data_IF_009232638901
#
_entry.id   IF_009232638901
#
_cell.length_a   1.000
_cell.length_b   1.000
_cell.length_c   1.000
_cell.angle_alpha   90.00
_cell.angle_beta   90.00
_cell.angle_gamma   90.00
#
_symmetry.space_group_name_H-M   'P 1'
#
loop_
_entity.id
_entity.type
_entity.pdbx_description
1 polymer ?
#
# COMPACT_ATOMS: atom_id res chain seq x y z
N UNK A 1 21.54 -4.93 2.77
CA UNK A 1 21.51 -6.02 1.92
C UNK A 1 20.63 -4.81 1.36
N UNK A 2 20.27 -4.83 -0.42
CA UNK A 2 19.87 -4.15 -0.83
C UNK A 2 18.34 -4.89 -0.98
N UNK A 3 17.28 -4.08 -0.49
CA UNK A 3 15.71 -4.55 -1.14
C UNK A 3 16.03 -3.88 -2.58
N UNK A 4 15.65 -5.12 -3.33
CA UNK A 4 15.83 -4.92 -5.23
C UNK A 4 16.51 -3.90 -6.27
N UNK A 5 17.56 -3.42 -5.23
CA UNK A 5 18.50 -2.69 -6.18
C UNK A 5 17.92 -0.97 -5.80
N UNK A 6 16.92 -0.58 -5.43
CA UNK A 6 16.20 0.68 -5.70
C UNK A 6 16.05 1.26 -4.40
N UNK A 7 16.75 0.82 -3.17
CA UNK A 7 17.03 1.30 -1.39
C UNK A 7 17.95 1.21 -1.21
N UNK A 8 18.93 2.14 -0.98
CA UNK A 8 20.59 2.60 -0.41
C UNK A 8 20.75 1.18 1.07
N UNK A 9 21.00 1.08 1.51
CA UNK A 9 21.72 1.04 2.82
C UNK A 9 21.89 1.90 3.75
N UNK A 10 20.91 2.27 4.20
CA UNK A 10 20.55 2.73 5.44
C UNK A 10 21.27 2.79 6.81
N UNK A 11 21.36 3.77 7.59
CA UNK A 11 22.01 3.78 9.09
C UNK A 11 20.56 3.25 10.20
N UNK A 12 20.98 1.74 10.56
CA UNK A 12 20.25 1.00 11.83
C UNK A 12 19.80 2.33 12.58
N UNK A 13 18.69 2.63 13.42
CA UNK A 13 18.13 3.78 14.04
C UNK A 13 17.50 2.82 15.21
N UNK A 14 16.91 2.16 15.27
CA UNK A 14 16.14 1.29 16.05
C UNK A 14 15.97 -0.44 15.44
N UNK A 15 15.96 -1.63 16.34
CA UNK A 15 15.82 -3.09 16.28
C UNK A 15 14.53 -3.52 17.33
N UNK A 16 13.58 -4.03 16.81
CA UNK A 16 12.80 -4.38 18.18
C UNK A 16 12.28 -5.85 17.51
N UNK A 17 12.13 -6.71 18.33
CA UNK A 17 11.70 -7.82 18.35
C UNK A 17 10.55 -8.19 18.81
N UNK A 18 9.01 -8.75 19.08
CA UNK A 18 7.99 -9.05 18.55
C UNK A 18 7.25 -7.42 18.70
N UNK A 19 7.75 -7.10 17.71
CA UNK A 19 7.02 -5.33 17.19
C UNK A 19 5.77 -5.88 16.42
N UNK A 20 4.57 -4.94 17.19
CA UNK A 20 3.71 -4.81 16.93
C UNK A 20 3.62 -3.80 15.38
N UNK A 21 3.09 -3.65 14.41
CA UNK A 21 2.92 -2.30 12.86
C UNK A 21 2.12 -1.35 13.42
N UNK A 22 1.17 -1.03 13.98
CA UNK A 22 0.62 -0.01 14.96
C UNK A 22 1.53 1.02 15.58
N UNK A 23 1.61 -0.16 16.61
CA UNK A 23 3.17 0.62 17.48
C UNK A 23 4.57 1.13 16.51
N UNK A 24 5.24 0.32 15.79
CA UNK A 24 6.28 0.69 14.87
C UNK A 24 5.44 2.32 13.85
N UNK A 25 4.91 2.08 13.14
CA UNK A 25 4.68 3.20 12.65
C UNK A 25 4.03 4.49 13.48
N UNK A 26 2.86 4.29 14.68
CA UNK A 26 2.85 5.69 15.84
C UNK A 26 4.88 6.14 15.93
N UNK A 27 5.45 4.95 16.15
CA UNK A 27 7.16 5.67 16.74
C UNK A 27 8.10 6.01 15.68
N UNK A 28 7.73 5.75 14.30
CA UNK A 28 8.06 6.10 12.92
C UNK A 28 7.88 7.79 12.99
N UNK A 29 6.19 7.56 12.88
CA UNK A 29 5.83 9.33 12.96
C UNK A 29 6.23 10.47 14.05
N UNK A 30 6.07 10.03 15.39
CA UNK A 30 7.02 10.74 16.39
C UNK A 30 7.96 11.21 16.09
N UNK A 31 9.07 10.29 15.22
CA UNK A 31 10.76 10.50 15.17
C UNK A 31 10.56 11.33 14.11
N UNK A 32 9.36 11.55 13.01
CA UNK A 32 9.35 11.89 11.86
C UNK A 32 10.97 11.10 10.91
N UNK A 33 10.54 10.18 11.32
CA UNK A 33 11.70 9.39 10.43
C UNK A 33 11.58 9.79 9.18
N UNK A 34 12.58 9.77 8.12
CA UNK A 34 12.93 9.46 6.74
C UNK A 34 13.92 8.24 6.90
N UNK A 35 13.45 7.28 5.52
CA UNK A 35 14.31 6.46 5.58
C UNK A 35 12.88 5.42 5.93
N UNK A 36 13.39 3.35 6.04
CA UNK A 36 12.44 2.53 5.77
C UNK A 36 12.53 1.60 7.27
N UNK A 37 11.28 0.71 6.60
CA UNK A 37 11.52 0.14 7.83
C UNK A 37 11.22 -1.34 7.43
N UNK A 38 12.24 -2.71 7.67
CA UNK A 38 12.15 -3.92 7.21
C UNK A 38 11.14 -4.48 8.05
N UNK A 39 10.41 -4.89 8.02
CA UNK A 39 9.52 -6.41 8.63
C UNK A 39 9.59 -7.70 8.20
N UNK A 40 10.32 -8.57 9.33
CA UNK A 40 10.27 -9.98 9.14
C UNK A 40 9.54 -10.54 10.14
N UNK A 41 8.81 -11.14 9.88
CA UNK A 41 7.70 -11.92 10.31
C UNK A 41 8.26 -13.06 11.10
N UNK A 42 7.63 -13.15 12.75
CA UNK A 42 8.53 -14.23 13.50
C UNK A 42 7.96 -15.43 13.07
N UNK A 43 9.32 -16.48 12.77
CA UNK A 43 9.08 -17.81 12.28
C UNK A 43 9.26 -18.27 11.09
N UNK A 44 10.13 -17.04 10.49
CA UNK A 44 10.40 -17.14 8.78
C UNK A 44 11.68 -18.11 8.94
N UNK A 45 12.63 -17.99 10.19
CA UNK A 45 13.95 -18.55 10.14
C UNK A 45 13.68 -19.84 9.59
N UNK A 46 12.61 -20.84 10.00
CA UNK A 46 12.15 -22.13 9.55
C UNK A 46 11.87 -22.73 8.62
N UNK A 47 11.45 -21.23 7.53
CA UNK A 47 10.69 -21.22 5.85
C UNK A 47 11.22 -21.00 4.96
N UNK A 48 13.03 -20.43 5.55
CA UNK A 48 13.90 -20.04 4.09
C UNK A 48 14.17 -18.44 4.10
N UNK A 49 13.67 -18.03 5.20
CA UNK A 49 14.32 -16.69 5.36
C UNK A 49 14.60 -15.30 4.68
N UNK A 50 13.57 -15.21 3.66
CA UNK A 50 13.37 -14.33 2.57
C UNK A 50 11.84 -13.53 2.83
N UNK A 51 10.74 -13.59 3.71
CA UNK A 51 9.66 -13.18 3.92
C UNK A 51 9.86 -11.75 4.14
N UNK A 52 9.90 -10.69 3.85
CA UNK A 52 10.19 -10.26 4.55
C UNK A 52 9.32 -8.90 3.63
N UNK A 53 9.04 -7.19 4.34
CA UNK A 53 8.19 -6.37 3.94
C UNK A 53 8.78 -5.07 4.37
N UNK A 54 8.60 -4.41 3.27
CA UNK A 54 9.32 -2.48 3.67
C UNK A 54 8.57 -2.04 3.23
N UNK A 55 8.77 -1.06 3.96
CA UNK A 55 7.42 0.56 3.96
C UNK A 55 8.76 1.53 4.21
N UNK A 56 8.59 2.32 3.04
CA UNK A 56 9.67 3.67 3.64
C UNK A 56 8.71 5.17 3.83
N UNK A 57 8.93 5.66 4.05
CA UNK A 57 8.99 6.96 4.67
C UNK A 57 9.47 8.22 4.70
N UNK A 58 8.87 9.36 4.82
CA UNK A 58 9.58 11.12 4.61
C UNK A 58 8.61 11.78 5.84
N UNK A 59 9.39 11.57 6.83
CA UNK A 59 9.24 13.26 7.80
C UNK A 59 7.87 11.94 8.51
N UNK A 60 8.37 10.40 8.50
CA UNK A 60 7.66 9.86 9.53
C UNK A 60 6.25 9.13 8.53
N UNK A 61 6.21 9.81 7.69
CA UNK A 61 5.11 9.77 6.57
C UNK A 61 4.74 8.64 5.69
N UNK A 62 4.08 7.27 5.68
CA UNK A 62 4.49 6.22 4.59
C UNK A 62 4.68 7.05 3.23
N UNK A 63 5.28 6.20 2.57
CA UNK A 63 5.57 6.33 1.09
C UNK A 63 5.45 4.85 0.06
N UNK A 64 6.07 4.00 0.19
CA UNK A 64 6.04 3.40 -0.71
C UNK A 64 5.53 1.83 0.72
N UNK A 65 5.04 0.43 0.05
CA UNK A 65 5.30 -0.38 0.47
C UNK A 65 5.70 -1.32 -0.64
N UNK A 66 6.41 -2.58 0.43
CA UNK A 66 7.06 -3.57 -1.09
C UNK A 66 6.90 -4.93 -0.14
N UNK A 67 6.05 -5.91 -0.77
CA UNK A 67 6.81 -7.28 0.09
C UNK A 67 7.61 -8.57 -0.91
N UNK A 68 8.94 -8.37 -0.31
CA UNK A 68 10.01 -9.44 -1.49
C UNK A 68 9.60 -11.06 -1.87
N UNK A 69 9.05 -11.60 -1.09
CA UNK A 69 8.46 -12.96 -1.50
C UNK A 69 7.23 -13.34 -2.68
N UNK A 70 6.57 -12.06 -2.83
CA UNK A 70 4.96 -12.16 -3.44
C UNK A 70 5.50 -11.31 -5.03
N UNK A 71 6.97 -10.52 -4.51
CA UNK A 71 7.24 -9.09 -5.80
C UNK A 71 5.53 -8.56 -5.91
N UNK A 72 5.34 -8.11 -4.40
CA UNK A 72 3.88 -6.98 -4.72
C UNK A 72 4.43 -5.80 -4.13
N UNK A 73 3.96 -4.62 -4.65
CA UNK A 73 3.87 -3.30 -3.81
C UNK A 73 2.73 -2.82 -3.81
N UNK A 74 3.19 -1.72 -3.25
CA UNK A 74 1.66 -0.32 -2.47
C UNK A 74 0.74 -1.49 -1.67
N UNK A 75 -0.33 -0.97 -1.97
CA UNK A 75 -1.70 -1.39 -0.89
C UNK A 75 -1.56 -2.86 -1.17
N UNK A 76 -1.18 -3.32 -1.77
CA UNK A 76 -1.50 -5.04 -2.17
C UNK A 76 -0.93 -5.62 -0.74
N UNK A 77 1.27 -4.97 -1.17
CA UNK A 77 1.87 -5.70 -0.24
C UNK A 77 1.75 -5.09 1.35
N UNK A 78 0.48 -4.34 1.81
CA UNK A 78 -0.02 -4.21 3.24
C UNK A 78 -0.72 -5.86 3.78
N UNK A 79 -0.73 -6.18 2.57
CA UNK A 79 -1.65 -7.93 3.33
C UNK A 79 -0.28 -8.90 3.97
N UNK A 80 0.85 -8.59 3.57
CA UNK A 80 1.82 -9.52 4.08
C UNK A 80 1.97 -8.78 5.67
N UNK A 81 1.57 -8.02 5.90
CA UNK A 81 2.28 -7.24 7.36
C UNK A 81 0.96 -7.27 8.24
N UNK A 82 -0.80 -8.13 7.66
CA UNK A 82 -1.73 -7.96 8.37
C UNK A 82 -1.58 -9.33 9.55
N UNK A 83 -2.14 -9.24 10.69
CA UNK A 83 -1.53 -9.78 11.63
C UNK A 83 -0.72 -10.73 12.16
N UNK A 84 -0.08 -10.10 12.93
CA UNK A 84 0.86 -10.63 13.61
C UNK A 84 2.37 -9.92 14.40
N UNK A 85 3.50 -10.75 15.27
CA UNK A 85 4.30 -9.85 15.36
C UNK A 85 5.08 -9.90 14.79
N UNK A 86 6.50 -8.80 14.46
CA UNK A 86 7.23 -8.65 13.62
C UNK A 86 8.98 -8.77 14.16
N UNK A 87 10.03 -9.20 13.71
CA UNK A 87 11.10 -8.77 13.84
C UNK A 87 10.97 -7.27 12.78
N UNK A 88 11.04 -6.01 13.72
CA UNK A 88 11.27 -4.61 12.94
C UNK A 88 12.34 -4.00 13.06
N UNK A 89 13.10 -3.76 11.79
CA UNK A 89 14.30 -2.89 11.66
C UNK A 89 14.21 -1.93 11.13
N UNK A 90 14.49 -0.24 11.85
CA UNK A 90 14.39 0.91 11.26
C UNK A 90 15.55 1.47 11.25
N UNK A 91 15.59 2.01 9.63
CA UNK A 91 16.97 2.77 8.90
C UNK A 91 16.40 4.34 8.56
N UNK A 92 17.53 4.96 9.25
CA UNK A 92 17.52 6.31 8.41
C UNK A 92 18.37 6.99 7.22
N UNK A 93 17.62 7.05 6.36
CA UNK A 93 18.75 7.90 4.80
C UNK A 93 17.54 8.79 4.36
N UNK A 94 18.73 9.93 3.96
CA UNK A 94 18.36 10.91 3.79
C UNK A 94 17.50 10.57 2.51
N UNK A 95 16.31 11.73 2.48
CA UNK A 95 15.36 11.82 1.60
C UNK A 95 15.75 11.53 -0.25
N UNK A 96 16.66 12.29 -0.42
CA UNK A 96 17.35 12.18 -2.05
C UNK A 96 18.02 11.19 -2.09
N UNK A 97 18.43 10.32 -1.39
CA UNK A 97 18.35 8.87 -1.31
C UNK A 97 17.38 7.63 -1.56
N UNK A 98 16.44 8.34 -1.75
CA UNK A 98 15.00 7.05 -1.56
C UNK A 98 13.95 7.89 -2.82
N UNK A 99 14.52 9.09 -3.67
CA UNK A 99 14.13 9.90 -4.52
C UNK A 99 13.66 8.73 -5.42
N UNK A 100 14.47 8.01 -6.45
CA UNK A 100 14.02 7.08 -7.58
C UNK A 100 13.46 5.91 -6.80
N UNK A 101 13.55 5.61 -6.19
CA UNK A 101 12.36 4.21 -5.29
C UNK A 101 10.70 4.81 -5.12
N UNK A 102 10.84 6.45 -4.52
CA UNK A 102 9.06 7.20 -4.72
C UNK A 102 8.94 7.67 -5.63
N UNK A 103 9.59 7.34 -7.18
CA UNK A 103 8.73 7.49 -8.60
C UNK A 103 8.04 6.54 -8.99
N UNK A 104 8.38 5.35 -8.34
CA UNK A 104 7.80 3.84 -8.78
C UNK A 104 5.95 3.69 -8.59
N UNK A 105 5.22 4.00 -9.20
CA UNK A 105 3.93 4.40 -9.14
C UNK A 105 3.35 3.17 -8.40
N UNK A 106 3.60 1.77 -8.92
CA UNK A 106 3.07 0.77 -8.60
C UNK A 106 3.12 0.04 -7.03
N UNK A 107 4.86 1.18 -6.40
CA UNK A 107 4.58 0.61 -5.04
C UNK A 107 4.08 1.40 -3.91
N UNK A 108 3.58 2.63 -4.83
CA UNK A 108 3.49 4.03 -3.80
C UNK A 108 1.90 3.65 -2.21
N UNK A 109 1.94 3.99 -1.68
CA UNK A 109 0.70 3.71 -0.89
C UNK A 109 0.24 5.18 -0.49
N UNK A 110 -1.03 5.08 -0.25
CA UNK A 110 -1.73 6.57 -0.07
C UNK A 110 -1.23 6.36 1.46
N UNK A 111 -0.76 7.65 2.06
CA UNK A 111 -0.50 7.84 3.46
C UNK A 111 -0.75 7.63 4.87
N UNK A 112 -2.21 7.34 4.68
CA UNK A 112 -2.73 7.11 6.18
C UNK A 112 -3.14 5.30 6.01
N UNK A 113 -2.90 4.47 4.57
CA UNK A 113 -3.82 3.31 4.43
C UNK A 113 -2.83 1.85 5.58
N UNK A 114 -1.13 2.43 5.64
CA UNK A 114 -0.64 1.19 6.77
C UNK A 114 -1.47 1.51 7.81
N UNK A 115 -1.38 2.33 8.48
CA UNK A 115 -2.31 2.72 9.65
C UNK A 115 -3.86 2.44 9.99
N UNK A 116 -4.77 2.41 8.32
CA UNK A 116 -5.93 1.93 8.85
C UNK A 116 -6.02 0.70 8.55
N UNK A 117 -5.09 0.18 7.70
CA UNK A 117 -5.30 -1.57 7.41
C UNK A 117 -4.84 -2.34 8.33
N UNK A 118 -3.41 -1.81 9.10
CA UNK A 118 -2.34 -2.71 9.67
C UNK A 118 -2.76 -2.03 11.23
N UNK A 119 -3.14 -0.95 11.72
CA UNK A 119 -3.41 -0.51 13.50
C UNK A 119 -4.37 -0.39 13.97
N UNK A 120 -5.71 -0.34 13.43
CA UNK A 120 -6.84 -0.41 13.40
C UNK A 120 -6.93 0.56 14.75
N UNK A 121 -6.23 1.95 14.47
CA UNK A 121 -6.38 3.09 15.08
C UNK A 121 -6.49 4.21 14.39
N UNK A 122 -7.78 4.55 14.95
CA UNK A 122 -8.13 6.04 13.70
C UNK A 122 -7.34 7.14 14.46
N UNK A 123 -7.15 7.48 15.82
CA UNK A 123 -6.18 8.45 16.03
C UNK A 123 -4.55 8.21 15.08
N UNK A 124 -4.12 7.41 14.89
CA UNK A 124 -2.77 7.07 14.56
C UNK A 124 -2.99 7.27 12.82
N UNK A 125 -4.34 6.78 12.42
CA UNK A 125 -4.94 7.20 10.76
C UNK A 125 -5.04 9.21 11.00
N UNK A 126 -5.30 9.43 11.52
CA UNK A 126 -5.26 11.00 12.16
C UNK A 126 -4.27 11.83 11.71
N UNK A 127 -3.37 11.21 12.45
CA UNK A 127 -2.12 11.80 13.01
C UNK A 127 -1.27 12.00 12.03
N UNK A 128 -1.70 10.51 11.48
CA UNK A 128 -0.67 10.55 9.57
C UNK A 128 -1.31 11.52 8.43
N UNK A 129 -2.59 11.83 8.83
CA UNK A 129 -3.17 12.33 7.64
C UNK A 129 -3.01 13.98 8.21
N UNK A 130 -2.87 14.96 9.27
CA UNK A 130 -2.11 15.68 9.92
C UNK A 130 -0.57 16.10 9.34
N UNK A 131 0.55 14.76 9.68
CA UNK A 131 1.71 14.82 9.36
C UNK A 131 2.16 14.97 7.28
N UNK A 132 0.87 14.35 6.76
CA UNK A 132 1.13 14.23 5.34
C UNK A 132 0.66 15.41 4.71
N UNK A 133 1.55 16.09 3.66
CA UNK A 133 1.34 16.87 2.30
C UNK A 133 0.23 16.77 1.97
N UNK A 134 -0.29 17.94 1.34
CA UNK A 134 -1.72 17.77 1.27
C UNK A 134 -1.48 17.03 -0.59
N UNK A 135 -1.01 17.09 -1.26
CA UNK A 135 -1.38 16.63 -2.77
C UNK A 135 -1.05 14.92 -2.04
N UNK A 136 -0.37 14.61 -1.29
CA UNK A 136 -0.15 13.23 -1.60
C UNK A 136 -1.57 12.53 -0.50
N UNK A 137 -2.11 13.29 0.11
CA UNK A 137 -4.04 13.13 0.74
C UNK A 137 -4.58 13.13 -0.46
N UNK A 138 -4.52 13.94 -0.94
CA UNK A 138 -5.58 14.46 -2.13
C UNK A 138 -5.44 13.11 -3.14
N UNK A 139 -4.11 12.88 -3.81
CA UNK A 139 -3.73 11.52 -4.52
C UNK A 139 -4.29 9.92 -3.55
N UNK A 140 -4.30 10.44 -2.49
CA UNK A 140 -4.47 9.19 -1.39
C UNK A 140 -6.28 8.80 -1.45
N UNK A 141 -6.52 9.82 -1.22
CA UNK A 141 -8.28 9.89 -1.13
C UNK A 141 -8.92 9.19 -2.55
N UNK A 142 -8.17 9.93 -3.53
CA UNK A 142 -8.66 9.54 -4.90
C UNK A 142 -8.14 7.97 -5.12
N UNK A 143 -7.25 7.50 -4.88
CA UNK A 143 -6.98 5.59 -4.98
C UNK A 143 -7.79 5.01 -4.20
N UNK A 144 -8.03 5.47 -3.22
CA UNK A 144 -9.10 4.93 -2.10
C UNK A 144 -10.09 4.81 -2.47
N UNK A 145 -10.98 5.72 -2.98
CA UNK A 145 -12.35 6.03 -4.04
C UNK A 145 -12.43 5.01 -4.60
N UNK A 146 -11.49 4.99 -5.77
CA UNK A 146 -11.31 4.14 -7.15
C UNK A 146 -11.01 2.40 -6.60
N UNK A 147 -10.49 2.40 -5.54
CA UNK A 147 -10.19 0.75 -5.07
C UNK A 147 -11.67 0.53 -4.74
N UNK A 148 -12.03 1.55 -3.71
CA UNK A 148 -13.32 1.16 -2.74
C UNK A 148 -14.82 1.06 -4.04
N UNK A 149 -14.86 2.09 -4.64
CA UNK A 149 -15.97 1.83 -5.93
C UNK A 149 -15.43 -0.10 -7.12
N UNK A 150 -14.03 0.12 -7.29
CA UNK A 150 -13.96 -1.57 -8.13
C UNK A 150 -13.95 -2.87 -6.78
N UNK A 151 -14.26 -2.39 -5.50
CA UNK A 151 -14.15 -3.51 -4.86
C UNK A 151 -15.74 -3.79 -4.33
N UNK A 152 -16.48 -2.87 -4.48
CA UNK A 152 -17.87 -3.14 -5.06
C UNK A 152 -18.72 -3.98 -5.74
N UNK A 153 -18.91 -5.28 -5.67
CA UNK A 153 -19.76 -6.11 -6.52
C UNK A 153 -21.25 -5.98 -6.91
N UNK A 154 -21.66 -4.46 -6.36
CA UNK A 154 -23.14 -5.02 -6.74
C UNK A 154 -23.09 -3.33 -7.63
N UNK A 155 -22.34 -2.62 -7.14
CA UNK A 155 -21.74 -1.53 -8.42
C UNK A 155 -21.08 -1.77 -9.29
N UNK A 156 -20.49 -2.50 -9.25
CA UNK A 156 -19.38 -3.58 -10.87
C UNK A 156 -21.51 -4.43 -11.67
N UNK A 157 -21.95 -4.93 -10.95
CA UNK A 157 -23.00 -5.44 -11.57
C UNK A 157 -24.23 -4.82 -12.02
N UNK A 158 -24.72 -3.70 -11.69
CA UNK A 158 -25.21 -2.20 -11.77
C UNK A 158 -24.50 -2.05 -13.24
N UNK A 159 -23.34 -1.16 -13.37
CA UNK A 159 -22.71 -0.39 -14.44
C UNK A 159 -22.69 -1.76 -15.18
N UNK A 160 -22.49 -3.04 -14.95
CA UNK A 160 -22.37 -4.30 -16.72
C UNK A 160 -23.83 -3.95 -16.73
N UNK A 161 -24.78 -4.19 -16.00
CA UNK A 161 -26.67 -4.32 -16.29
C UNK A 161 -26.73 -2.96 -17.22
N UNK A 162 -26.44 -1.22 -17.10
CA UNK A 162 -26.51 -0.76 -17.44
C UNK A 162 -25.98 -0.34 -18.82
N UNK A 163 -24.47 -0.84 -18.68
CA UNK A 163 -23.60 -0.79 -20.27
C UNK A 163 -24.42 -2.31 -21.22
N UNK A 164 -25.22 -3.56 -20.76
CA UNK A 164 -25.83 -4.24 -21.56
C UNK A 164 -27.14 -3.45 -22.10
N UNK A 165 -27.78 -3.06 -21.38
CA UNK A 165 -29.02 -1.96 -21.80
C UNK A 165 -28.55 -1.11 -22.63
N UNK A 166 -27.96 -0.47 -22.69
CA UNK A 166 -27.12 1.01 -23.67
C UNK A 166 -26.65 -0.08 -24.77
N UNK A 167 -26.35 -1.16 -24.59
CA UNK A 167 -25.50 -1.92 -26.07
C UNK A 167 -26.38 -2.23 -26.76
N UNK A 168 -27.58 -3.20 -26.07
CA UNK A 168 -28.56 -3.56 -26.62
C UNK A 168 -29.90 -2.30 -27.55
N UNK A 169 -29.71 -1.25 -26.87
CA UNK A 169 -30.91 0.17 -27.68
C UNK A 169 -30.09 0.67 -28.99
N UNK A 170 -28.14 0.32 -28.51
CA UNK A 170 -27.69 0.94 -29.70
C UNK A 170 -27.83 0.01 -30.94
N UNK A 171 -27.78 -1.91 -30.34
CA UNK A 171 -28.01 -2.70 -31.63
C UNK A 171 -29.14 -2.87 -32.11
N UNK A 172 -30.20 -2.17 -30.99
CA UNK A 172 -31.61 -1.91 -32.02
C UNK A 172 -31.99 -1.06 -32.84
N UNK A 173 -30.93 0.21 -32.74
CA UNK A 173 -31.04 1.83 -33.25
C UNK A 173 -30.20 0.88 -34.99
N UNK A 174 -29.16 0.02 -34.67
CA UNK A 174 -28.74 0.00 -36.19
C UNK A 174 -28.70 -1.20 -36.97
N UNK A 175 -29.94 -1.77 -36.53
CA UNK A 175 -30.44 -3.16 -37.12
C UNK A 175 -29.51 -4.48 -36.94
N UNK A 176 -28.97 -4.21 -35.67
CA UNK A 176 -28.01 -5.77 -35.35
C UNK A 176 -28.09 -6.30 -34.11
N UNK A 177 -29.67 -6.83 -34.12
CA UNK A 177 -30.07 -7.31 -32.63
C UNK A 177 -30.16 -9.01 -33.43
N UNK A 178 -29.89 -9.33 -34.63
CA UNK A 178 -29.67 -11.16 -35.04
C UNK A 178 -28.05 -11.29 -34.76
N UNK A 179 -27.18 -10.40 -34.49
CA UNK A 179 -25.85 -10.78 -34.21
C UNK A 179 -25.47 -10.70 -32.48
N UNK A 180 -26.34 -10.73 -31.74
CA UNK A 180 -26.19 -10.59 -30.18
C UNK A 180 -26.63 -11.61 -29.81
N UNK A 181 -27.42 -12.69 -30.39
CA UNK A 181 -28.11 -14.23 -29.46
C UNK A 181 -27.10 -15.17 -30.12
N UNK A 182 -25.95 -14.85 -30.37
CA UNK A 182 -25.39 -16.24 -30.99
C UNK A 182 -24.10 -16.37 -30.50
N UNK A 183 -23.97 -15.71 -29.31
CA UNK A 183 -22.83 -15.74 -28.45
C UNK A 183 -22.87 -16.23 -26.91
#
# INVERSE_FOLDING_TARGET
>A
MVVDGHIPEGRLCRSRTDADVGETLAGVLDRELTGYVVFEPQGSILRGGDERAVLTFEEGVPVLAYHAPSDTGGTDALGALSGGLFHAESYELPADALADAHRVDALRVAPTAPADRLADDDALVERTREAAPDDRVEDGADAGAVAAFLSDPDRIEAIRQEARAEAEERAAEWGLTDQLDDG
#
